data_IF_148367810038
#
_entry.id   IF_148367810038
#
_cell.length_a   1.000
_cell.length_b   1.000
_cell.length_c   1.000
_cell.angle_alpha   90.00
_cell.angle_beta   90.00
_cell.angle_gamma   90.00
#
_symmetry.space_group_name_H-M   'P 1'
#
loop_
_entity.id
_entity.type
_entity.pdbx_description
1 polymer ?
#
# COMPACT_ATOMS: atom_id res chain seq x y z
N UNK A 1 10.48 12.88 -22.16
CA UNK A 1 9.49 11.87 -22.35
C UNK A 1 9.64 11.57 -20.92
N UNK A 2 8.34 11.47 -20.22
CA UNK A 2 8.01 10.51 -19.00
C UNK A 2 8.50 9.18 -18.86
N UNK A 3 9.76 9.12 -18.46
CA UNK A 3 9.97 7.51 -18.16
C UNK A 3 9.25 6.74 -17.10
N UNK A 4 8.42 7.64 -15.87
CA UNK A 4 7.88 7.29 -15.21
C UNK A 4 6.57 6.19 -15.52
N UNK A 5 6.37 6.21 -16.85
CA UNK A 5 5.31 5.42 -17.56
C UNK A 5 5.68 3.85 -17.20
N UNK A 6 7.03 4.01 -18.01
CA UNK A 6 7.27 2.45 -17.98
C UNK A 6 6.74 1.56 -16.52
N UNK A 7 6.83 2.23 -15.23
CA UNK A 7 6.99 1.87 -13.62
C UNK A 7 5.46 1.37 -13.67
N UNK A 8 4.39 1.60 -14.25
CA UNK A 8 3.27 1.45 -14.55
C UNK A 8 2.51 0.12 -15.40
N UNK A 9 3.96 -0.35 -16.04
CA UNK A 9 3.52 -1.99 -16.73
C UNK A 9 3.73 -2.70 -15.46
N UNK A 10 2.75 -3.86 -15.67
CA UNK A 10 2.58 -4.67 -14.70
C UNK A 10 3.62 -5.73 -14.94
N UNK A 11 4.49 -6.95 -13.95
CA UNK A 11 5.20 -7.73 -14.46
C UNK A 11 5.26 -8.90 -13.26
N UNK A 12 5.34 -9.99 -13.40
CA UNK A 12 5.95 -11.26 -12.62
C UNK A 12 7.19 -11.19 -12.32
N UNK A 13 7.36 -11.83 -11.41
CA UNK A 13 8.90 -12.14 -10.82
C UNK A 13 9.19 -13.54 -10.67
N UNK A 14 10.68 -14.09 -11.64
CA UNK A 14 10.79 -15.84 -12.11
C UNK A 14 12.51 -15.88 -11.42
N UNK A 15 12.59 -16.58 -10.96
CA UNK A 15 14.10 -17.37 -11.07
C UNK A 15 14.07 -18.43 -12.65
N UNK A 16 15.12 -17.15 -13.04
CA UNK A 16 15.41 -18.39 -14.68
C UNK A 16 16.64 -19.02 -14.70
N UNK A 17 16.92 -20.39 -14.39
CA UNK A 17 17.49 -21.10 -14.47
C UNK A 17 17.94 -21.92 -16.03
N UNK A 18 19.72 -22.10 -15.71
CA UNK A 18 19.95 -22.89 -17.45
C UNK A 18 20.98 -23.29 -16.86
N UNK A 19 21.43 -24.59 -17.58
CA UNK A 19 22.56 -25.34 -17.54
C UNK A 19 23.86 -25.66 -18.88
N UNK A 20 24.71 -25.77 -18.40
CA UNK A 20 25.90 -25.79 -19.83
C UNK A 20 26.99 -26.82 -18.88
N UNK A 21 26.70 -27.63 -20.11
CA UNK A 21 27.40 -28.99 -19.14
C UNK A 21 27.41 -29.18 -17.60
N UNK A 22 28.35 -29.77 -17.01
CA UNK A 22 27.84 -29.79 -15.53
C UNK A 22 27.42 -28.75 -14.80
N UNK A 23 27.87 -27.44 -14.92
CA UNK A 23 27.79 -25.66 -14.37
C UNK A 23 26.06 -25.57 -14.35
N UNK A 24 25.29 -25.72 -13.20
CA UNK A 24 24.11 -25.04 -13.08
C UNK A 24 24.79 -23.45 -12.41
N UNK A 25 23.14 -22.55 -12.92
CA UNK A 25 23.22 -21.31 -13.01
C UNK A 25 21.60 -20.76 -12.60
N UNK A 26 21.33 -19.69 -11.99
CA UNK A 26 20.37 -18.80 -12.39
C UNK A 26 20.48 -17.41 -11.92
N UNK A 27 19.29 -16.87 -12.21
CA UNK A 27 19.40 -15.23 -12.24
C UNK A 27 17.85 -14.68 -11.83
N UNK A 28 17.51 -13.61 -11.40
CA UNK A 28 15.95 -13.16 -11.63
C UNK A 28 15.73 -12.00 -12.31
N UNK A 29 14.44 -12.54 -13.44
CA UNK A 29 13.71 -11.82 -14.47
C UNK A 29 12.96 -11.64 -13.97
N UNK A 30 12.34 -10.21 -14.82
CA UNK A 30 10.49 -9.78 -14.53
C UNK A 30 10.14 -10.13 -16.20
N UNK A 31 10.81 -10.59 -16.95
CA UNK A 31 10.27 -10.39 -18.45
C UNK A 31 9.71 -11.72 -18.89
N UNK A 32 9.24 -12.85 -18.31
CA UNK A 32 8.69 -13.65 -18.83
C UNK A 32 6.96 -13.52 -19.19
N UNK A 33 6.50 -14.06 -20.62
CA UNK A 33 5.58 -14.15 -21.13
C UNK A 33 5.02 -15.23 -21.98
N UNK A 34 3.81 -15.37 -22.09
CA UNK A 34 3.69 -16.59 -22.97
C UNK A 34 3.19 -15.87 -24.27
N UNK A 35 4.36 -16.44 -25.31
CA UNK A 35 4.31 -15.97 -26.50
C UNK A 35 3.12 -16.29 -27.91
N UNK A 36 2.81 -17.48 -27.43
CA UNK A 36 1.81 -18.04 -28.14
C UNK A 36 1.09 -19.34 -27.20
N UNK A 37 -0.16 -19.65 -27.27
CA UNK A 37 -0.82 -20.89 -26.63
C UNK A 37 -0.86 -22.04 -27.80
N UNK A 38 -0.78 -21.76 -29.54
CA UNK A 38 0.00 -22.91 -30.15
C UNK A 38 0.22 -22.27 -31.69
N UNK A 39 1.76 -23.28 -31.83
CA UNK A 39 2.43 -24.25 -30.65
C UNK A 39 2.57 -23.37 -29.50
N UNK A 40 2.47 -24.13 -28.04
CA UNK A 40 2.58 -23.38 -26.45
C UNK A 40 4.17 -23.09 -26.72
N UNK A 41 4.34 -21.28 -26.37
CA UNK A 41 5.39 -20.65 -26.30
C UNK A 41 5.77 -19.79 -25.77
N UNK A 42 6.85 -20.04 -24.91
CA UNK A 42 7.24 -18.65 -23.68
C UNK A 42 8.40 -17.78 -24.57
N UNK A 43 8.14 -16.49 -23.91
CA UNK A 43 9.30 -15.53 -24.58
C UNK A 43 10.05 -15.20 -23.13
N UNK A 44 10.96 -14.45 -23.32
CA UNK A 44 11.87 -13.86 -22.13
C UNK A 44 13.15 -13.42 -22.45
N UNK A 45 13.03 -11.82 -21.69
CA UNK A 45 14.12 -10.89 -22.05
C UNK A 45 15.05 -11.06 -20.95
N UNK A 46 16.73 -11.30 -21.65
CA UNK A 46 17.45 -11.75 -20.36
C UNK A 46 18.68 -10.29 -20.54
N UNK A 47 19.22 -9.67 -19.89
CA UNK A 47 20.03 -8.91 -19.78
C UNK A 47 21.61 -9.55 -20.21
N UNK A 48 22.50 -8.79 -21.25
CA UNK A 48 23.39 -9.86 -21.69
C UNK A 48 24.56 -9.44 -20.84
N UNK A 49 24.56 -8.81 -19.69
CA UNK A 49 25.03 -9.04 -18.09
C UNK A 49 25.20 -9.96 -17.28
N UNK A 50 23.70 -10.74 -17.46
CA UNK A 50 23.52 -11.80 -16.89
C UNK A 50 24.52 -13.32 -17.39
N UNK A 51 25.28 -13.97 -16.66
CA UNK A 51 25.35 -14.97 -16.89
C UNK A 51 24.85 -16.27 -17.58
N UNK A 52 23.70 -16.17 -16.90
CA UNK A 52 23.01 -16.87 -17.47
C UNK A 52 22.02 -16.67 -19.04
N UNK A 53 22.18 -15.74 -19.15
CA UNK A 53 21.88 -15.53 -20.48
C UNK A 53 22.76 -15.85 -21.87
N UNK A 54 24.29 -15.87 -21.31
CA UNK A 54 25.37 -17.04 -21.81
C UNK A 54 25.37 -17.92 -22.27
N UNK A 55 24.66 -18.83 -21.28
CA UNK A 55 24.96 -20.21 -20.98
C UNK A 55 23.37 -20.45 -21.61
N UNK A 56 21.81 -19.41 -21.80
CA UNK A 56 20.53 -19.59 -22.81
C UNK A 56 21.42 -19.77 -24.51
N UNK A 57 21.86 -18.73 -24.44
CA UNK A 57 22.84 -18.57 -25.75
C UNK A 57 23.37 -19.39 -26.88
N UNK A 58 23.93 -20.41 -25.64
CA UNK A 58 25.00 -21.35 -26.52
C UNK A 58 24.15 -22.78 -26.02
N UNK A 59 23.48 -23.21 -25.07
CA UNK A 59 22.71 -24.32 -25.12
C UNK A 59 21.16 -24.65 -25.39
N UNK A 60 20.70 -23.38 -25.87
CA UNK A 60 19.31 -22.89 -26.32
C UNK A 60 18.21 -23.62 -25.46
N UNK A 61 18.23 -23.96 -23.77
CA UNK A 61 17.52 -24.41 -22.97
C UNK A 61 17.33 -23.42 -22.18
N UNK A 62 16.09 -23.56 -21.18
CA UNK A 62 16.21 -22.68 -19.84
C UNK A 62 14.89 -23.38 -19.33
N UNK A 63 15.09 -22.81 -17.92
CA UNK A 63 13.99 -23.22 -17.15
C UNK A 63 13.13 -22.06 -16.61
N UNK A 64 12.18 -21.94 -16.36
CA UNK A 64 11.60 -20.38 -15.32
C UNK A 64 11.07 -21.00 -14.66
N UNK A 65 11.26 -20.20 -12.79
CA UNK A 65 10.94 -21.35 -12.22
C UNK A 65 9.67 -19.85 -11.42
N UNK A 66 8.25 -19.54 -11.24
CA UNK A 66 7.44 -18.32 -10.95
C UNK A 66 7.46 -18.51 -9.62
N UNK A 67 7.75 -17.20 -8.75
CA UNK A 67 8.04 -16.84 -7.43
C UNK A 67 6.60 -16.43 -7.21
N UNK A 68 6.47 -17.34 -6.06
CA UNK A 68 5.23 -16.86 -5.29
C UNK A 68 5.13 -16.07 -4.26
N UNK A 69 4.06 -15.48 -3.68
CA UNK A 69 4.09 -14.74 -2.17
C UNK A 69 3.98 -15.03 -1.55
N UNK A 70 5.08 -16.38 -1.18
CA UNK A 70 5.37 -16.73 -0.07
C UNK A 70 6.77 -16.81 -0.51
N UNK A 71 7.47 -16.22 -1.35
CA UNK A 71 8.68 -16.38 -1.78
C UNK A 71 9.30 -15.33 -1.23
N UNK A 72 10.33 -15.79 0.06
CA UNK A 72 11.19 -15.09 0.86
C UNK A 72 12.67 -14.40 0.84
N UNK A 73 12.90 -13.00 0.99
CA UNK A 73 13.67 -12.03 0.16
C UNK A 73 15.17 -12.68 0.10
N UNK A 74 14.98 -13.04 0.97
CA UNK A 74 16.65 -14.45 0.52
C UNK A 74 16.87 -15.02 -0.76
N UNK A 75 15.70 -15.64 -1.17
CA UNK A 75 15.80 -15.79 -2.70
C UNK A 75 16.21 -15.31 -3.26
N UNK A 76 15.72 -13.49 -3.76
CA UNK A 76 16.35 -12.78 -4.54
C UNK A 76 17.67 -12.16 -4.14
N UNK A 77 18.12 -12.46 -3.05
CA UNK A 77 19.36 -11.89 -3.11
C UNK A 77 20.16 -12.98 -3.72
N UNK A 78 20.12 -14.37 -3.13
CA UNK A 78 20.85 -15.63 -3.71
C UNK A 78 20.65 -15.67 -5.08
N UNK A 79 19.26 -15.38 -5.69
CA UNK A 79 19.65 -15.55 -7.32
C UNK A 79 19.78 -14.10 -7.73
N UNK A 80 19.75 -12.94 -7.30
CA UNK A 80 19.67 -11.52 -8.23
C UNK A 80 20.87 -10.97 -7.54
N UNK A 81 21.27 -11.25 -6.37
CA UNK A 81 22.62 -10.07 -6.12
C UNK A 81 24.09 -10.67 -6.33
N UNK A 82 24.45 -11.71 -6.63
CA UNK A 82 25.17 -12.71 -7.04
C UNK A 82 25.40 -13.03 -8.55
N UNK A 83 26.93 -12.61 -8.99
CA UNK A 83 27.23 -12.98 -10.47
C UNK A 83 27.11 -14.53 -10.83
N UNK A 84 26.97 -15.76 -11.25
CA UNK A 84 27.14 -17.01 -11.94
C UNK A 84 28.75 -17.28 -12.16
N UNK A 85 29.20 -16.18 -12.95
CA UNK A 85 30.48 -16.20 -12.68
C UNK A 85 31.47 -16.10 -12.05
N UNK A 86 30.82 -16.35 -10.82
CA UNK A 86 32.08 -15.74 -9.52
C UNK A 86 31.55 -17.02 -8.24
N UNK A 87 30.40 -17.07 -8.29
CA UNK A 87 29.34 -18.10 -7.40
C UNK A 87 29.12 -18.98 -7.91
N UNK A 88 29.00 -19.86 -7.01
CA UNK A 88 28.10 -21.30 -7.48
C UNK A 88 26.94 -21.44 -6.94
N UNK A 89 26.36 -20.74 -7.40
CA UNK A 89 24.69 -20.68 -6.94
C UNK A 89 24.03 -21.73 -6.26
N UNK A 90 24.70 -23.10 -6.70
CA UNK A 90 23.61 -24.24 -6.44
C UNK A 90 24.64 -25.44 -5.76
N UNK A 91 25.74 -25.01 -5.62
CA UNK A 91 26.54 -25.69 -4.70
C UNK A 91 25.82 -26.40 -3.06
N UNK A 92 25.34 -25.12 -2.71
CA UNK A 92 24.82 -25.38 -1.23
C UNK A 92 22.94 -25.26 -0.86
N UNK A 93 22.34 -25.36 -2.63
CA UNK A 93 21.13 -24.78 -2.89
C UNK A 93 20.39 -26.12 -3.10
N UNK A 94 19.58 -26.50 -1.94
CA UNK A 94 18.50 -27.62 -1.79
C UNK A 94 17.24 -27.64 -2.48
N UNK A 95 16.67 -26.71 -2.43
CA UNK A 95 15.29 -26.57 -2.47
C UNK A 95 15.13 -26.43 -4.62
N UNK A 96 15.53 -27.21 -4.87
CA UNK A 96 15.59 -27.36 -6.29
C UNK A 96 15.39 -28.79 -6.75
N UNK A 97 14.72 -29.12 -7.96
CA UNK A 97 14.53 -30.62 -8.71
C UNK A 97 14.76 -30.05 -10.01
N UNK A 98 14.84 -31.33 -10.67
CA UNK A 98 15.20 -31.45 -12.25
C UNK A 98 14.09 -31.45 -12.88
N UNK A 99 14.18 -30.75 -14.15
CA UNK A 99 12.59 -31.06 -15.14
C UNK A 99 13.04 -31.98 -15.91
N UNK A 100 12.22 -32.05 -17.01
CA UNK A 100 12.99 -32.93 -18.12
C UNK A 100 13.55 -32.95 -18.82
N UNK A 101 14.04 -31.56 -19.04
CA UNK A 101 14.82 -30.95 -20.25
C UNK A 101 16.23 -30.91 -19.34
N UNK A 102 16.43 -31.51 -17.42
CA UNK A 102 17.74 -31.51 -16.96
C UNK A 102 17.75 -30.31 -16.36
N UNK A 103 17.54 -29.34 -16.50
CA UNK A 103 17.40 -27.83 -15.65
C UNK A 103 16.90 -27.94 -14.24
N UNK A 104 17.45 -26.93 -13.24
CA UNK A 104 16.68 -27.10 -12.20
C UNK A 104 15.43 -26.10 -12.04
N UNK A 105 14.78 -26.57 -11.36
CA UNK A 105 13.61 -25.22 -11.08
C UNK A 105 13.72 -25.60 -9.40
N UNK A 106 13.20 -24.18 -9.27
CA UNK A 106 13.28 -24.04 -7.33
C UNK A 106 11.74 -24.31 -6.86
N UNK A 107 11.67 -25.56 -6.14
CA UNK A 107 10.82 -25.74 -5.35
C UNK A 107 9.63 -25.06 -4.06
N UNK A 108 10.65 -24.39 -3.49
CA UNK A 108 10.12 -23.23 -2.78
C UNK A 108 9.75 -22.21 -2.90
N UNK A 109 9.45 -21.10 -2.40
CA UNK A 109 9.11 -19.74 -2.83
C UNK A 109 8.71 -19.54 -4.11
N UNK A 110 7.99 -21.07 -4.57
CA UNK A 110 7.58 -20.66 -6.40
C UNK A 110 6.32 -21.10 -6.18
N UNK A 111 5.33 -21.08 -7.14
CA UNK A 111 3.91 -22.16 -7.67
C UNK A 111 3.99 -22.86 -9.19
N UNK A 112 5.32 -22.26 -9.50
CA UNK A 112 4.89 -23.29 -11.37
C UNK A 112 6.16 -23.16 -11.35
N UNK A 113 6.48 -23.87 -12.13
CA UNK A 113 7.78 -24.27 -13.22
C UNK A 113 7.31 -24.32 -14.90
N UNK A 114 8.34 -24.11 -15.62
CA UNK A 114 7.79 -24.03 -17.01
C UNK A 114 9.29 -24.14 -17.83
N UNK A 115 9.55 -25.18 -18.07
CA UNK A 115 10.83 -25.67 -19.03
C UNK A 115 10.83 -25.32 -21.00
N UNK A 116 12.14 -24.93 -21.16
CA UNK A 116 11.92 -24.23 -22.99
C UNK A 116 12.91 -25.11 -23.45
N UNK A 117 12.31 -25.36 -24.55
CA UNK A 117 13.83 -25.10 -25.59
C UNK A 117 13.62 -24.11 -27.18
N UNK A 118 14.42 -23.26 -27.10
CA UNK A 118 14.03 -22.31 -27.49
C UNK A 118 14.58 -22.17 -29.23
N UNK A 119 14.04 -21.60 -30.04
CA UNK A 119 13.54 -22.13 -31.41
C UNK A 119 13.93 -20.42 -32.13
N UNK A 120 14.06 -19.40 -31.53
CA UNK A 120 13.92 -18.12 -31.95
C UNK A 120 14.58 -17.28 -31.17
N UNK A 121 16.05 -16.36 -31.42
CA UNK A 121 16.04 -15.49 -30.93
C UNK A 121 16.04 -13.96 -31.78
N UNK A 122 16.13 -12.88 -30.56
CA UNK A 122 15.92 -11.74 -31.39
C UNK A 122 17.03 -10.71 -30.27
N UNK A 123 18.00 -9.60 -30.93
CA UNK A 123 18.63 -8.85 -30.45
C UNK A 123 17.87 -7.30 -29.91
N UNK A 124 18.06 -7.09 -28.76
CA UNK A 124 17.07 -5.76 -28.56
C UNK A 124 18.00 -5.07 -27.85
N UNK A 125 19.07 -4.98 -28.02
CA UNK A 125 20.42 -3.86 -27.42
C UNK A 125 21.18 -4.17 -26.71
N UNK A 126 20.83 -4.16 -25.29
CA UNK A 126 21.03 -4.90 -23.61
C UNK A 126 20.31 -6.01 -23.20
N UNK A 127 19.56 -6.67 -24.58
CA UNK A 127 18.80 -7.23 -23.72
C UNK A 127 18.87 -8.47 -25.21
N UNK A 128 19.05 -9.76 -24.87
CA UNK A 128 18.03 -10.53 -25.86
C UNK A 128 17.10 -11.32 -25.64
N UNK A 129 16.19 -11.25 -26.57
CA UNK A 129 14.77 -12.12 -26.41
C UNK A 129 14.49 -13.38 -26.75
N UNK A 130 14.49 -14.73 -26.04
CA UNK A 130 14.65 -15.85 -26.48
C UNK A 130 13.25 -16.22 -26.51
N UNK A 131 12.97 -16.83 -27.61
CA UNK A 131 11.11 -17.24 -27.77
C UNK A 131 11.13 -19.22 -28.23
N UNK A 132 10.79 -20.05 -26.95
CA UNK A 132 10.75 -21.54 -27.19
C UNK A 132 9.80 -21.66 -27.02
N UNK A 133 9.38 -23.56 -27.65
CA UNK A 133 8.28 -24.33 -27.37
C UNK A 133 8.69 -24.63 -25.80
N UNK A 134 7.74 -24.83 -25.38
CA UNK A 134 7.44 -25.32 -23.60
C UNK A 134 7.41 -26.88 -23.70
N UNK A 135 8.54 -27.48 -23.23
CA UNK A 135 8.49 -29.00 -22.83
C UNK A 135 7.90 -29.26 -22.11
N UNK A 136 7.83 -28.76 -21.03
CA UNK A 136 7.32 -29.25 -19.10
C UNK A 136 7.09 -28.33 -18.62
N UNK A 137 5.87 -28.47 -17.79
CA UNK A 137 5.26 -27.60 -16.82
C UNK A 137 4.79 -27.68 -16.32
N UNK A 138 4.44 -27.72 -15.16
CA UNK A 138 3.79 -27.94 -13.70
C UNK A 138 3.06 -27.11 -12.72
N UNK A 139 2.50 -26.73 -12.13
CA UNK A 139 2.09 -26.48 -10.70
C UNK A 139 2.16 -26.83 -9.51
N UNK A 140 3.39 -25.80 -8.95
CA UNK A 140 3.76 -26.67 -7.61
C UNK A 140 2.71 -26.33 -6.56
N UNK A 141 2.24 -24.75 -6.27
CA UNK A 141 1.31 -24.51 -5.09
C UNK A 141 0.41 -23.81 -5.97
N UNK A 142 -0.42 -23.48 -5.38
CA UNK A 142 -1.90 -22.73 -5.76
C UNK A 142 -1.55 -21.24 -4.60
N UNK A 143 -0.69 -20.88 -4.53
CA UNK A 143 0.01 -19.86 -3.45
C UNK A 143 -0.12 -18.74 -5.04
N UNK A 144 -0.84 -17.34 -5.28
CA UNK A 144 -0.88 -15.91 -5.81
C UNK A 144 0.89 -15.81 -6.84
N UNK A 145 1.26 -15.58 -7.82
CA UNK A 145 2.59 -15.04 -8.17
C UNK A 145 2.98 -13.75 -7.53
N UNK A 146 3.90 -13.72 -7.18
CA UNK A 146 4.46 -12.12 -6.70
C UNK A 146 4.57 -11.33 -8.33
N UNK A 147 4.24 -10.51 -8.34
CA UNK A 147 4.27 -9.05 -9.06
C UNK A 147 5.18 -8.29 -8.95
N UNK A 148 6.18 -7.34 -9.73
CA UNK A 148 7.30 -6.84 -9.10
C UNK A 148 6.57 -5.53 -8.23
N UNK A 149 5.31 -4.88 -8.31
CA UNK A 149 4.69 -4.19 -7.32
C UNK A 149 4.30 -4.96 -5.51
N UNK A 150 4.13 -6.38 -5.98
CA UNK A 150 3.66 -6.64 -4.68
C UNK A 150 4.84 -7.17 -4.42
N UNK A 151 6.15 -6.92 -4.61
CA UNK A 151 7.54 -7.42 -4.15
C UNK A 151 8.48 -6.11 -3.58
N UNK A 152 7.88 -4.85 -3.69
CA UNK A 152 8.42 -3.74 -3.53
C UNK A 152 7.81 -3.12 -2.15
N UNK A 153 6.45 -3.96 -2.20
CA UNK A 153 5.68 -3.47 -1.30
C UNK A 153 5.87 -4.45 0.21
N UNK A 154 5.76 -5.87 -0.52
CA UNK A 154 5.50 -6.62 1.13
C UNK A 154 6.73 -7.50 0.77
N UNK A 155 7.93 -8.04 0.23
CA UNK A 155 9.10 -8.51 0.26
C UNK A 155 9.94 -8.04 0.50
N UNK A 156 10.47 -6.87 -0.17
CA UNK A 156 11.43 -6.17 -0.31
C UNK A 156 11.47 -5.33 1.23
N UNK A 157 12.98 -5.92 1.93
CA UNK A 157 13.09 -5.17 3.03
C UNK A 157 13.11 -3.18 3.48
N UNK A 158 12.08 -2.93 4.16
CA UNK A 158 11.65 -1.88 4.50
C UNK A 158 13.05 -1.15 4.73
N UNK A 159 13.03 0.50 4.59
CA UNK A 159 14.24 1.11 4.63
C UNK A 159 14.30 0.99 6.54
N UNK A 160 15.75 1.20 7.14
CA UNK A 160 15.90 1.03 8.53
C UNK A 160 16.07 2.78 8.48
N UNK A 161 15.32 3.06 9.93
CA UNK A 161 15.40 4.21 10.64
C UNK A 161 17.14 4.90 11.28
N UNK A 162 17.79 5.35 11.19
CA UNK A 162 18.88 5.92 11.58
C UNK A 162 19.36 7.32 12.01
N UNK A 163 17.73 8.12 12.32
CA UNK A 163 17.73 9.41 12.84
C UNK A 163 16.43 10.52 12.32
N UNK A 164 16.45 10.53 13.37
CA UNK A 164 14.95 11.66 13.15
C UNK A 164 15.47 12.98 12.07
N UNK A 165 15.00 13.43 10.76
CA UNK A 165 15.29 14.50 9.93
C UNK A 165 13.83 15.13 10.56
N UNK A 166 14.38 16.53 10.75
CA UNK A 166 13.47 17.86 10.75
C UNK A 166 12.42 18.01 9.75
N UNK A 167 13.07 17.83 8.43
CA UNK A 167 11.95 18.45 7.63
C UNK A 167 11.85 17.14 6.27
N UNK A 168 11.32 16.05 6.34
CA UNK A 168 11.45 14.32 5.48
C UNK A 168 12.14 13.77 5.45
N UNK A 169 11.71 12.69 5.03
CA UNK A 169 13.19 11.35 4.75
C UNK A 169 13.65 11.88 3.75
N UNK A 170 15.14 12.16 4.61
CA UNK A 170 16.46 11.94 3.38
C UNK A 170 16.26 10.34 3.22
N UNK A 171 16.22 9.72 2.13
CA UNK A 171 16.70 8.49 2.04
C UNK A 171 18.02 7.97 0.96
N UNK A 172 18.83 7.45 1.72
CA UNK A 172 19.99 6.82 1.14
C UNK A 172 19.39 5.44 0.47
N UNK A 173 19.99 5.50 -0.76
CA UNK A 173 19.39 4.26 -1.59
C UNK A 173 20.60 3.46 -2.31
N UNK A 174 20.63 2.40 -1.51
CA UNK A 174 21.90 1.92 -2.58
C UNK A 174 21.23 1.19 -4.19
N UNK A 175 21.76 1.45 -5.11
CA UNK A 175 21.52 1.73 -6.40
C UNK A 175 21.89 -0.11 -7.27
N UNK A 176 22.15 -0.96 -6.08
CA UNK A 176 22.92 -2.37 -7.04
C UNK A 176 21.82 -3.10 -6.33
N UNK A 177 20.81 -3.12 -5.12
CA UNK A 177 20.11 -4.09 -4.36
C UNK A 177 18.75 -3.28 -4.06
N UNK A 178 18.69 -1.69 -3.44
CA UNK A 178 17.44 -1.06 -3.21
C UNK A 178 17.38 -0.96 -2.46
N UNK A 179 18.13 -1.22 -1.05
CA UNK A 179 18.29 -0.75 0.29
C UNK A 179 18.52 0.52 0.43
N UNK A 180 17.42 0.93 1.57
CA UNK A 180 17.02 2.24 1.69
C UNK A 180 17.22 2.45 3.40
N UNK A 181 18.54 3.61 3.31
CA UNK A 181 19.05 4.10 4.40
C UNK A 181 18.25 5.25 4.99
N UNK A 182 17.80 5.36 6.28
CA UNK A 182 17.24 6.81 6.35
C UNK A 182 18.28 7.88 7.55
N UNK A 183 18.65 8.82 7.26
CA UNK A 183 19.24 9.54 7.70
C UNK A 183 20.40 10.99 6.82
N UNK A 184 20.47 12.09 7.78
CA UNK A 184 20.52 12.89 6.66
C UNK A 184 22.37 13.05 6.11
N UNK A 185 22.94 12.34 6.34
CA UNK A 185 24.29 11.57 6.02
C UNK A 185 24.66 10.10 6.14
N UNK A 186 24.86 9.63 4.75
CA UNK A 186 25.62 8.14 4.92
C UNK A 186 27.00 7.98 5.07
N UNK A 187 27.17 7.46 6.09
CA UNK A 187 28.43 7.60 6.98
C UNK A 187 29.31 6.95 5.38
N UNK A 188 30.64 7.43 5.72
CA UNK A 188 31.46 7.04 4.48
C UNK A 188 32.14 5.60 4.17
N UNK A 189 31.87 5.10 5.54
CA UNK A 189 32.27 3.87 5.94
C UNK A 189 30.95 2.70 5.91
N UNK A 190 30.04 3.03 5.42
CA UNK A 190 28.89 2.52 5.15
C UNK A 190 28.59 1.24 4.01
N UNK A 191 28.88 -0.26 4.54
CA UNK A 191 28.35 -1.00 3.98
C UNK A 191 27.37 -1.46 3.40
N UNK A 192 26.53 -1.28 2.73
CA UNK A 192 25.10 -1.69 2.11
C UNK A 192 24.89 -3.64 3.14
N UNK A 193 24.02 -3.89 4.20
CA UNK A 193 24.03 -4.99 4.68
C UNK A 193 23.71 -5.91 3.96
N UNK A 194 22.18 -5.60 3.64
CA UNK A 194 22.21 -6.40 1.84
C UNK A 194 22.93 -7.46 0.92
N UNK A 195 23.68 -6.39 0.84
CA UNK A 195 24.14 -6.64 -1.06
C UNK A 195 26.14 -6.32 -0.51
N UNK A 196 26.14 -5.67 0.54
CA UNK A 196 28.12 -5.67 0.58
C UNK A 196 28.70 -4.84 -0.29
N UNK A 197 27.59 -4.20 -1.02
CA UNK A 197 28.38 -2.90 -1.60
C UNK A 197 28.72 -1.28 -0.78
N UNK A 198 29.84 -0.52 -1.51
CA UNK A 198 30.23 0.34 -0.40
C UNK A 198 29.33 1.49 -0.42
N UNK A 199 29.43 2.26 0.27
CA UNK A 199 28.54 3.73 0.44
C UNK A 199 28.39 4.72 -0.71
N UNK A 200 29.29 4.45 -2.17
CA UNK A 200 29.75 5.11 -2.90
C UNK A 200 28.71 4.21 -4.09
N UNK A 201 27.81 3.42 -3.68
CA UNK A 201 26.77 2.88 -4.44
C UNK A 201 25.56 3.16 -3.95
N UNK A 202 25.42 4.15 -2.86
CA UNK A 202 24.38 4.78 -3.08
C UNK A 202 23.73 5.99 -3.27
N UNK A 203 22.45 6.81 -3.84
CA UNK A 203 22.17 7.89 -3.91
C UNK A 203 21.52 8.62 -2.89
N UNK A 204 21.44 9.58 -2.88
CA UNK A 204 20.55 10.37 -2.03
C UNK A 204 18.91 10.48 -2.63
N UNK A 205 18.03 10.11 -2.58
CA UNK A 205 16.39 10.28 -2.92
C UNK A 205 15.88 10.82 -2.04
N UNK A 206 15.77 12.18 -2.11
CA UNK A 206 14.97 13.21 -1.68
C UNK A 206 13.73 12.56 -2.02
N UNK A 207 12.88 11.56 -0.72
CA UNK A 207 11.61 12.00 -0.29
C UNK A 207 11.11 13.07 0.11
N UNK A 208 10.48 14.08 -0.92
CA UNK A 208 9.64 15.16 -0.78
C UNK A 208 8.60 14.01 -0.31
N UNK A 209 7.94 14.22 0.84
CA UNK A 209 6.72 13.74 1.02
C UNK A 209 5.98 13.86 -0.02
N UNK A 210 5.47 12.88 -1.18
CA UNK A 210 4.48 12.70 -1.96
C UNK A 210 2.97 12.99 -0.36
N UNK A 211 2.85 14.03 0.09
CA UNK A 211 1.78 14.48 0.36
C UNK A 211 1.23 14.47 -1.15
N UNK A 212 0.02 13.70 -1.14
CA UNK A 212 -0.87 14.01 -2.05
C UNK A 212 -1.64 15.75 -1.44
N UNK A 213 -0.62 16.78 -2.32
CA UNK A 213 -1.53 17.51 -2.18
C UNK A 213 -2.84 17.88 -2.12
N UNK A 214 -3.68 18.14 -1.25
CA UNK A 214 -4.91 18.02 -1.73
C UNK A 214 -5.18 18.89 -2.53
N UNK A 215 -5.64 18.18 -3.92
CA UNK A 215 -6.24 19.07 -5.19
C UNK A 215 -6.00 19.95 -4.83
N UNK A 216 -5.37 21.58 -5.09
CA UNK A 216 -5.88 22.63 -4.38
C UNK A 216 -7.40 23.05 -4.98
N UNK A 217 -7.49 23.87 -4.18
CA UNK A 217 -9.10 24.35 -4.86
C UNK A 217 -8.97 25.42 -5.88
N UNK A 218 -8.89 25.04 -7.03
CA UNK A 218 -9.11 25.72 -8.38
C UNK A 218 -9.91 27.04 -8.21
N UNK A 219 -11.05 27.34 -7.75
CA UNK A 219 -11.45 28.17 -7.11
C UNK A 219 -11.08 29.30 -6.35
N UNK A 220 -9.49 29.24 -5.53
CA UNK A 220 -9.52 29.96 -4.12
C UNK A 220 -9.39 31.35 -4.49
N UNK A 221 -9.95 31.81 -3.94
CA UNK A 221 -10.24 33.43 -3.80
C UNK A 221 -11.22 34.09 -4.67
N UNK A 222 -12.09 33.23 -5.37
CA UNK A 222 -12.62 33.90 -6.85
C UNK A 222 -14.44 34.17 -5.75
N UNK A 223 -15.23 34.70 -6.23
CA UNK A 223 -16.76 34.42 -5.79
C UNK A 223 -17.71 33.17 -5.78
N UNK A 224 -17.02 32.28 -6.76
CA UNK A 224 -17.47 31.10 -6.98
C UNK A 224 -16.91 29.80 -5.49
N UNK A 225 -15.74 30.36 -4.81
CA UNK A 225 -15.46 29.39 -3.35
C UNK A 225 -16.10 30.32 -2.89
N UNK A 226 -16.89 31.29 -2.52
CA UNK A 226 -17.59 31.66 -1.59
C UNK A 226 -18.95 30.94 -1.57
N UNK A 227 -19.49 31.01 -3.33
CA UNK A 227 -20.87 30.60 -3.02
C UNK A 227 -20.79 28.99 -3.54
N UNK A 228 -19.43 28.28 -3.34
CA UNK A 228 -19.60 26.73 -3.37
C UNK A 228 -19.31 26.47 -1.40
N UNK A 229 -19.12 27.42 -0.90
CA UNK A 229 -18.89 27.26 0.68
C UNK A 229 -20.25 27.76 1.32
N UNK A 230 -20.97 28.71 1.03
CA UNK A 230 -22.74 28.95 1.20
C UNK A 230 -23.47 27.75 0.41
N UNK A 231 -23.17 27.32 -0.51
CA UNK A 231 -23.97 25.99 -1.12
C UNK A 231 -23.24 24.44 0.10
N UNK A 232 -22.27 24.39 0.39
CA UNK A 232 -22.10 23.45 1.39
C UNK A 232 -22.58 23.70 2.59
N UNK A 233 -22.57 24.99 3.04
CA UNK A 233 -23.24 24.87 4.49
C UNK A 233 -24.61 25.05 4.54
N UNK A 234 -25.47 25.41 3.19
CA UNK A 234 -26.97 25.59 3.39
C UNK A 234 -27.60 23.98 3.29
N UNK A 235 -26.89 23.35 2.34
CA UNK A 235 -26.75 21.83 2.42
C UNK A 235 -26.71 21.14 3.30
N UNK A 236 -25.51 21.29 4.31
CA UNK A 236 -25.24 20.74 5.17
C UNK A 236 -26.66 21.15 6.60
N UNK A 237 -26.93 21.96 6.79
CA UNK A 237 -27.69 22.56 7.69
C UNK A 237 -29.55 22.06 7.31
N UNK A 238 -29.45 21.85 5.54
CA UNK A 238 -31.28 21.22 5.57
C UNK A 238 -30.69 19.63 5.20
N UNK A 239 -29.53 19.15 5.41
CA UNK A 239 -29.41 17.64 6.12
C UNK A 239 -30.20 17.18 7.42
N UNK A 240 -29.60 18.46 8.60
CA UNK A 240 -29.99 18.40 9.81
C UNK A 240 -31.51 18.77 10.42
N UNK A 241 -31.69 19.77 9.03
CA UNK A 241 -33.05 20.33 9.54
C UNK A 241 -34.38 19.68 8.91
N UNK A 242 -33.78 18.70 8.29
CA UNK A 242 -34.82 17.46 7.54
C UNK A 242 -35.49 16.68 8.55
N UNK A 243 -33.42 16.14 8.47
CA UNK A 243 -33.57 14.81 10.04
C UNK A 243 -34.55 14.90 10.87
N UNK A 244 -34.54 16.40 11.88
CA UNK A 244 -35.27 16.31 12.80
C UNK A 244 -36.43 16.47 12.56
N UNK A 245 -37.16 16.78 11.20
CA UNK A 245 -38.56 17.51 10.71
C UNK A 245 -39.21 15.74 10.62
N UNK A 246 -38.44 15.03 10.02
CA UNK A 246 -38.93 13.46 9.92
C UNK A 246 -39.15 13.37 11.14
N UNK A 247 -38.57 13.61 12.56
CA UNK A 247 -38.71 13.07 13.76
C UNK A 247 -40.17 13.60 14.38
N UNK A 248 -40.40 14.70 14.06
CA UNK A 248 -41.51 15.33 14.58
C UNK A 248 -42.39 14.62 13.90
N UNK A 249 -42.42 14.93 12.57
CA UNK A 249 -43.96 14.06 11.59
C UNK A 249 -44.07 12.84 11.94
N UNK A 250 -42.90 11.54 12.22
CA UNK A 250 -43.15 10.62 13.02
C UNK A 250 -44.24 10.80 14.26
N UNK A 251 -43.51 11.19 14.98
CA UNK A 251 -44.48 11.37 16.38
C UNK A 251 -45.72 12.14 16.65
N UNK A 252 -45.68 12.48 15.25
CA UNK A 252 -47.51 12.90 14.95
C UNK A 252 -47.77 11.97 14.01
N UNK A 253 -47.08 10.85 13.63
CA UNK A 253 -47.86 9.57 13.09
C UNK A 253 -48.05 9.70 11.32
N UNK A 254 -47.04 10.52 11.21
CA UNK A 254 -46.98 11.22 9.44
C UNK A 254 -45.87 10.29 8.83
N UNK A 255 -45.98 8.96 8.86
CA UNK A 255 -44.57 8.03 8.38
C UNK A 255 -44.28 8.08 7.03
N UNK A 256 -45.29 8.46 6.20
CA UNK A 256 -44.72 8.50 4.81
C UNK A 256 -44.00 10.26 4.84
N UNK A 257 -44.62 11.12 5.39
CA UNK A 257 -44.08 12.71 5.43
C UNK A 257 -42.37 12.24 6.05
N UNK A 258 -42.51 11.73 7.47
CA UNK A 258 -40.75 10.68 7.75
C UNK A 258 -40.25 10.78 6.92
N UNK A 259 -40.69 9.42 6.22
CA UNK A 259 -40.09 8.84 5.33
C UNK A 259 -39.38 10.10 4.01
N UNK A 260 -39.74 10.45 3.47
CA UNK A 260 -39.60 11.82 2.56
C UNK A 260 -38.55 12.80 3.00
N UNK A 261 -39.35 13.46 4.14
CA UNK A 261 -37.74 14.37 5.03
C UNK A 261 -36.40 13.35 5.10
N UNK A 262 -36.46 12.37 5.08
CA UNK A 262 -35.11 11.40 5.66
C UNK A 262 -34.72 11.04 3.89
N UNK A 263 -35.50 10.96 2.90
CA UNK A 263 -35.39 10.68 2.17
C UNK A 263 -34.46 12.12 1.34
N UNK A 264 -34.98 13.11 1.56
CA UNK A 264 -34.21 14.64 0.90
C UNK A 264 -33.59 14.65 2.03
N UNK A 265 -33.25 14.54 2.88
CA UNK A 265 -31.94 14.70 3.93
C UNK A 265 -30.68 13.78 3.52
N UNK A 266 -30.82 12.88 2.80
CA UNK A 266 -29.92 11.91 2.21
C UNK A 266 -30.00 12.08 0.50
N UNK A 267 -30.62 13.23 0.11
CA UNK A 267 -30.49 13.84 -1.18
C UNK A 267 -29.55 15.34 -0.82
N UNK A 268 -29.65 16.27 0.13
CA UNK A 268 -28.50 17.14 0.25
C UNK A 268 -27.61 16.74 1.09
N UNK A 269 -27.52 15.84 1.58
CA UNK A 269 -25.93 15.00 1.71
C UNK A 269 -25.18 14.92 0.74
N UNK A 270 -25.73 14.43 -0.78
CA UNK A 270 -24.76 13.72 -1.70
C UNK A 270 -24.97 15.31 -2.85
N UNK A 271 -25.61 16.39 -2.38
CA UNK A 271 -25.07 17.50 -3.07
C UNK A 271 -23.99 18.28 -2.12
N UNK A 272 -24.30 18.64 -0.67
CA UNK A 272 -23.33 18.76 0.03
C UNK A 272 -21.67 18.18 -0.08
N UNK A 273 -21.76 16.68 -0.47
CA UNK A 273 -20.70 16.05 -0.49
C UNK A 273 -20.30 16.19 -2.21
N UNK A 274 -20.88 16.89 -3.61
CA UNK A 274 -20.93 17.10 -4.24
C UNK A 274 -19.85 18.63 -4.77
N UNK A 275 -20.46 19.59 -3.40
CA UNK A 275 -19.87 21.27 -3.23
C UNK A 275 -18.50 20.51 -2.96
N UNK A 276 -19.02 19.71 -1.74
CA UNK A 276 -17.18 20.14 -0.61
C UNK A 276 -15.93 19.55 -1.73
N UNK A 277 -16.40 18.08 -2.47
CA UNK A 277 -15.60 17.63 -3.53
C UNK A 277 -14.82 18.71 -4.33
N UNK A 278 -15.78 19.82 -4.75
CA UNK A 278 -15.17 20.59 -5.56
C UNK A 278 -14.31 22.09 -5.09
N UNK A 279 -14.39 21.90 -3.97
CA UNK A 279 -13.49 22.55 -2.55
C UNK A 279 -12.20 22.00 -1.95
N UNK A 280 -12.25 20.43 -2.76
CA UNK A 280 -11.49 19.80 -2.50
C UNK A 280 -10.93 19.26 -1.19
N UNK A 281 -12.29 19.11 0.00
CA UNK A 281 -12.16 19.39 1.30
C UNK A 281 -12.39 17.76 1.38
N UNK A 282 -12.04 16.77 0.46
CA UNK A 282 -12.39 15.21 0.65
C UNK A 282 -11.10 14.53 0.71
N UNK A 283 -10.25 14.45 1.35
CA UNK A 283 -8.52 13.72 1.47
C UNK A 283 -8.91 11.88 1.31
N UNK A 284 -7.51 11.25 1.88
CA UNK A 284 -7.51 9.92 2.34
C UNK A 284 -7.92 10.15 3.82
N UNK A 285 -8.03 8.80 4.39
CA UNK A 285 -8.30 8.74 5.52
C UNK A 285 -7.28 9.75 6.56
N UNK A 286 -6.08 9.67 6.49
CA UNK A 286 -5.34 10.15 7.48
C UNK A 286 -5.09 11.71 6.98
N UNK A 287 -5.68 12.60 5.77
CA UNK A 287 -5.97 14.10 5.59
C UNK A 287 -7.29 14.39 6.20
N UNK A 288 -8.54 13.69 6.25
CA UNK A 288 -9.44 13.94 6.63
C UNK A 288 -9.74 13.72 8.30
N UNK A 289 -8.65 12.96 9.09
CA UNK A 289 -8.71 12.74 10.51
C UNK A 289 -7.87 14.24 10.66
N UNK A 290 -6.64 14.39 10.27
CA UNK A 290 -6.09 15.64 10.73
C UNK A 290 -7.34 17.25 10.65
N UNK A 291 -7.96 17.15 9.22
CA UNK A 291 -8.73 18.39 8.85
C UNK A 291 -9.64 18.28 10.03
N UNK A 292 -10.70 16.98 10.63
CA UNK A 292 -11.31 16.62 11.88
C UNK A 292 -10.74 17.23 13.20
N UNK A 293 -9.31 16.84 13.36
CA UNK A 293 -8.45 17.38 14.60
C UNK A 293 -8.72 18.28 14.48
N UNK A 294 -8.51 19.32 13.28
CA UNK A 294 -7.97 20.93 13.39
C UNK A 294 -9.60 21.92 13.84
N UNK A 295 -10.14 21.05 13.10
CA UNK A 295 -11.66 21.79 12.72
C UNK A 295 -12.11 21.81 14.91
N UNK A 296 -12.08 20.74 14.98
CA UNK A 296 -12.72 19.98 16.24
C UNK A 296 -11.78 20.86 17.41
N UNK A 297 -9.68 21.29 17.20
CA UNK A 297 -9.56 22.42 18.07
C UNK A 297 -10.06 23.79 17.87
N UNK A 298 -9.81 24.05 16.71
CA UNK A 298 -10.32 25.81 16.55
C UNK A 298 -12.02 25.66 17.17
N UNK A 299 -13.03 24.87 16.90
CA UNK A 299 -14.53 24.81 17.87
C UNK A 299 -14.21 24.81 19.21
N UNK A 300 -13.60 24.31 20.09
CA UNK A 300 -13.25 24.64 21.44
C UNK A 300 -12.22 25.18 21.95
N UNK A 301 -11.65 25.75 21.70
CA UNK A 301 -10.23 26.75 21.77
C UNK A 301 -10.85 28.04 21.66
N UNK A 302 -11.41 28.27 20.38
CA UNK A 302 -11.56 29.64 20.23
C UNK A 302 -12.87 30.24 20.22
N UNK A 303 -13.90 29.35 19.21
CA UNK A 303 -14.99 29.38 18.86
C UNK A 303 -16.51 29.45 19.52
N UNK A 304 -16.35 28.57 20.84
CA UNK A 304 -16.94 28.09 21.60
C UNK A 304 -16.58 28.50 23.25
N UNK A 305 -15.38 28.82 23.37
CA UNK A 305 -15.16 29.71 24.45
C UNK A 305 -15.38 31.37 23.74
N UNK A 306 -15.29 31.73 22.79
CA UNK A 306 -15.82 33.25 22.48
C UNK A 306 -17.19 33.33 22.46
N UNK A 307 -18.26 32.41 21.90
CA UNK A 307 -19.03 32.53 22.23
C UNK A 307 -19.73 32.12 23.33
N UNK A 308 -19.29 31.78 24.25
CA UNK A 308 -19.62 31.50 25.81
C UNK A 308 -19.36 32.75 26.09
N UNK A 309 -18.48 33.68 25.89
CA UNK A 309 -18.00 34.77 26.46
C UNK A 309 -19.10 35.93 26.07
N UNK A 310 -19.50 35.84 24.56
CA UNK A 310 -20.29 36.85 24.33
C UNK A 310 -21.58 36.93 24.92
N UNK A 311 -21.90 35.12 25.11
CA UNK A 311 -23.44 34.91 25.62
C UNK A 311 -23.90 35.18 27.10
N UNK A 312 -22.35 35.30 27.86
CA UNK A 312 -22.34 35.78 29.13
C UNK A 312 -22.71 37.48 29.31
N UNK A 313 -21.78 38.32 28.01
CA UNK A 313 -21.79 39.53 27.90
C UNK A 313 -23.11 40.40 27.77
N UNK A 314 -23.96 39.50 26.77
CA UNK A 314 -25.32 39.83 26.34
C UNK A 314 -25.90 39.42 27.76
N UNK A 315 -26.19 38.54 28.52
CA UNK A 315 -26.57 37.73 29.73
C UNK A 315 -27.75 36.80 29.32
N UNK A 316 -27.28 36.48 28.84
CA UNK A 316 -27.28 34.93 28.15
C UNK A 316 -26.76 33.36 29.13
N UNK A 317 -26.44 33.58 30.51
CA UNK A 317 -25.60 32.96 31.27
C UNK A 317 -26.22 30.92 31.30
N UNK A 318 -26.79 30.65 30.94
CA UNK A 318 -27.76 29.25 30.07
C UNK A 318 -26.93 28.59 29.06
N UNK A 319 -26.83 29.60 28.24
CA UNK A 319 -26.31 29.50 27.20
C UNK A 319 -25.02 29.81 26.80
N UNK A 320 -24.35 30.12 27.43
CA UNK A 320 -23.01 30.48 27.46
C UNK A 320 -22.52 29.50 28.35
N UNK A 321 -23.26 28.57 29.07
CA UNK A 321 -22.98 27.37 30.20
C UNK A 321 -23.00 25.95 28.77
N UNK A 322 -23.92 26.03 28.20
CA UNK A 322 -24.21 25.24 27.21
C UNK A 322 -23.77 25.28 25.85
N UNK A 323 -22.35 26.21 25.48
CA UNK A 323 -21.37 26.70 25.00
C UNK A 323 -19.99 26.00 25.14
N UNK A 324 -20.11 26.31 26.47
CA UNK A 324 -18.94 25.24 27.52
C UNK A 324 -18.55 23.91 27.27
N UNK A 325 -19.89 23.32 27.57
CA UNK A 325 -20.32 22.10 28.23
C UNK A 325 -20.56 21.70 26.43
N UNK A 326 -20.19 22.03 25.54
CA UNK A 326 -20.38 21.56 24.01
C UNK A 326 -18.55 21.45 23.73
N UNK A 327 -17.93 22.62 23.88
CA UNK A 327 -16.26 22.81 23.92
C UNK A 327 -15.86 21.72 24.70
N UNK A 328 -16.18 21.04 25.82
CA UNK A 328 -15.99 20.26 26.23
C UNK A 328 -16.03 18.99 25.70
N UNK A 329 -16.68 18.63 25.00
CA UNK A 329 -17.11 17.34 24.00
C UNK A 329 -16.39 17.36 22.79
N UNK A 330 -16.19 19.12 22.36
CA UNK A 330 -15.55 18.70 21.23
C UNK A 330 -14.19 18.51 21.09
N UNK A 331 -13.34 18.69 22.02
CA UNK A 331 -12.23 18.10 22.80
C UNK A 331 -11.99 16.91 22.70
N UNK A 332 -13.05 16.50 23.57
CA UNK A 332 -12.65 14.90 23.19
C UNK A 332 -12.80 14.04 22.19
N UNK A 333 -13.79 14.93 20.93
CA UNK A 333 -13.49 14.68 19.60
C UNK A 333 -12.10 14.82 19.25
N UNK A 334 -11.93 15.78 19.18
CA UNK A 334 -10.07 15.88 19.22
C UNK A 334 -9.45 15.23 19.19
N UNK A 335 -9.57 14.96 20.54
CA UNK A 335 -8.32 13.63 20.72
C UNK A 335 -8.48 12.14 20.51
N UNK A 336 -10.04 11.82 20.40
CA UNK A 336 -10.04 10.88 19.51
C UNK A 336 -9.55 10.68 18.00
N UNK A 337 -10.10 11.85 17.34
CA UNK A 337 -9.01 12.00 16.31
C UNK A 337 -7.60 11.93 15.98
N UNK A 338 -7.12 12.42 17.10
CA UNK A 338 -5.26 12.33 16.64
C UNK A 338 -5.02 11.02 17.04
N UNK A 339 -6.27 10.22 18.57
CA UNK A 339 -5.73 8.90 18.82
C UNK A 339 -5.89 8.20 17.44
N UNK A 340 -6.76 8.22 16.74
CA UNK A 340 -6.67 7.17 15.33
C UNK A 340 -5.66 7.95 14.80
N UNK A 341 -5.36 9.13 14.30
CA UNK A 341 -4.10 9.39 13.55
C UNK A 341 -3.10 8.56 13.51
N UNK A 342 -2.44 8.62 14.99
CA UNK A 342 -1.47 8.04 15.48
C UNK A 342 -1.37 6.25 15.18
N UNK A 343 -3.11 5.78 15.51
CA UNK A 343 -2.77 4.40 15.11
C UNK A 343 -2.53 4.14 13.50
N UNK A 344 -2.81 5.09 13.00
CA UNK A 344 -2.62 4.66 11.53
C UNK A 344 -1.03 5.46 10.93
N UNK A 345 -0.18 6.27 11.51
CA UNK A 345 1.01 6.77 11.57
C UNK A 345 1.89 5.50 11.49
N UNK A 346 1.46 4.69 12.89
CA UNK A 346 2.43 3.83 13.92
C UNK A 346 1.56 2.57 13.34
N UNK A 347 1.06 2.28 12.27
CA UNK A 347 0.69 1.03 12.23
C UNK A 347 0.02 0.14 12.87
N UNK A 348 -0.32 0.63 13.95
CA UNK A 348 -1.40 0.17 14.99
C UNK A 348 -2.85 -0.01 14.55
N UNK A 349 -3.65 0.01 13.99
CA UNK A 349 -4.76 -0.40 13.54
C UNK A 349 -5.54 -1.63 13.83
N UNK A 350 -4.54 -2.55 13.49
CA UNK A 350 -5.34 -3.86 13.60
C UNK A 350 -3.67 -4.62 14.19
N UNK A 351 -2.97 -3.82 15.14
CA UNK A 351 -1.40 -4.59 15.21
C UNK A 351 -1.49 -3.57 16.57
N UNK A 352 -0.84 -3.92 18.11
CA UNK A 352 -1.05 -3.58 19.15
C UNK A 352 0.45 -4.25 19.62
N UNK A 353 1.63 -3.49 20.25
CA UNK A 353 2.57 -3.70 21.45
C UNK A 353 2.55 -5.15 22.40
N UNK A 354 1.11 -5.44 22.53
CA UNK A 354 0.51 -5.77 23.89
C UNK A 354 -0.14 -6.51 23.53
N UNK A 355 -0.60 -7.98 23.80
CA UNK A 355 -1.86 -9.06 23.74
C UNK A 355 -3.21 -8.23 23.85
N UNK A 356 -4.07 -7.90 22.92
CA UNK A 356 -5.35 -7.39 22.97
C UNK A 356 -6.46 -8.65 22.81
N UNK A 357 -7.97 -8.50 23.04
CA UNK A 357 -9.06 -9.07 21.98
C UNK A 357 -9.54 -8.50 21.14
N UNK A 358 -9.56 -9.28 20.25
CA UNK A 358 -10.04 -8.11 18.87
C UNK A 358 -11.28 -8.81 18.56
N UNK A 359 -12.20 -8.30 18.16
CA UNK A 359 -13.13 -8.65 17.85
C UNK A 359 -13.92 -8.41 16.57
N UNK A 360 -14.60 -9.32 15.60
CA UNK A 360 -15.03 -8.90 14.29
C UNK A 360 -16.46 -8.35 14.31
N UNK A 361 -16.45 -7.09 14.13
CA UNK A 361 -17.42 -6.27 14.35
C UNK A 361 -18.88 -6.78 13.06
N UNK A 362 -18.78 -7.45 12.21
CA UNK A 362 -19.36 -8.79 11.22
C UNK A 362 -20.09 -9.44 11.97
N UNK A 363 -19.35 -10.27 12.65
CA UNK A 363 -20.25 -11.83 13.04
C UNK A 363 -19.50 -11.80 15.00
N UNK A 364 -18.94 -11.06 15.71
CA UNK A 364 -18.67 -11.11 16.84
C UNK A 364 -17.42 -12.17 16.83
N UNK A 365 -16.65 -12.92 16.46
CA UNK A 365 -15.77 -13.45 16.62
C UNK A 365 -14.78 -12.92 17.01
N UNK A 366 -14.29 -13.37 18.81
CA UNK A 366 -13.58 -12.56 18.78
C UNK A 366 -11.63 -13.62 18.91
N UNK A 367 -10.98 -12.58 18.56
CA UNK A 367 -9.53 -13.62 18.36
C UNK A 367 -7.98 -12.64 19.57
N UNK A 368 -8.14 -13.30 20.39
CA UNK A 368 -6.53 -13.20 20.99
C UNK A 368 -5.47 -13.15 20.56
N UNK A 369 -4.62 -11.94 20.83
CA UNK A 369 -3.25 -11.55 19.81
C UNK A 369 -3.10 -10.12 20.17
N UNK A 370 -1.72 -9.72 19.91
CA UNK A 370 -0.89 -8.86 19.25
C UNK A 370 -1.77 -8.12 17.68
N UNK A 371 -1.95 -8.92 17.00
CA UNK A 371 -2.72 -8.93 15.77
C UNK A 371 -3.94 -9.22 15.74
N UNK A 372 -4.83 -8.39 15.01
CA UNK A 372 -6.14 -9.00 14.45
C UNK A 372 -5.87 -10.20 12.94
N UNK A 373 -6.47 -11.10 13.00
CA UNK A 373 -6.25 -12.14 11.80
C UNK A 373 -6.58 -11.08 10.29
N UNK A 374 -5.86 -11.25 9.19
CA UNK A 374 -5.58 -10.95 8.33
C UNK A 374 -7.51 -10.87 7.26
N UNK A 375 -8.08 -12.54 7.41
CA UNK A 375 -8.82 -12.66 6.70
C UNK A 375 -9.73 -13.19 8.41
N UNK A 376 -11.34 -12.81 8.88
CA UNK A 376 -12.04 -13.66 10.04
C UNK A 376 -12.09 -14.93 9.07
N UNK A 377 -11.86 -16.04 10.48
CA UNK A 377 -12.08 -17.19 10.16
C UNK A 377 -13.71 -17.43 10.41
N UNK A 378 -14.14 -17.58 10.83
CA UNK A 378 -15.61 -17.29 10.79
C UNK A 378 -16.50 -17.07 9.33
N UNK A 379 -16.23 -15.96 9.58
CA UNK A 379 -17.21 -15.25 8.50
C UNK A 379 -16.57 -14.86 7.15
N UNK A 380 -15.55 -15.24 7.26
CA UNK A 380 -14.27 -14.65 6.22
C UNK A 380 -14.44 -13.06 5.37
N UNK A 381 -14.65 -12.14 6.26
CA UNK A 381 -14.85 -10.81 5.62
C UNK A 381 -13.13 -10.14 6.20
N UNK A 382 -12.61 -9.34 5.74
CA UNK A 382 -10.96 -8.95 6.13
C UNK A 382 -10.64 -8.19 7.14
N UNK A 383 -9.99 -7.83 7.79
CA UNK A 383 -9.07 -7.75 8.72
C UNK A 383 -10.02 -6.55 8.87
N UNK A 384 -10.25 -5.34 8.35
CA UNK A 384 -11.29 -4.12 8.00
C UNK A 384 -12.15 -4.00 9.26
N UNK A 385 -12.73 -5.69 9.29
CA UNK A 385 -14.02 -5.63 10.27
C UNK A 385 -13.72 -6.26 11.72
N UNK A 386 -12.24 -6.09 11.93
CA UNK A 386 -11.67 -6.10 13.34
C UNK A 386 -11.55 -4.98 14.02
N UNK A 387 -11.98 -5.25 15.33
CA UNK A 387 -11.35 -3.87 16.29
C UNK A 387 -10.96 -4.47 17.33
N UNK A 388 -10.58 -3.84 18.72
CA UNK A 388 -10.04 -3.75 19.98
C UNK A 388 -11.48 -3.90 20.65
N UNK A 389 -11.62 -5.33 21.06
CA UNK A 389 -12.76 -5.39 21.96
C UNK A 389 -12.96 -4.85 23.54
N UNK A 390 -14.36 -3.74 23.31
CA UNK A 390 -14.51 -2.86 24.98
C UNK A 390 -15.14 -3.81 25.46
N UNK A 391 -15.38 -4.04 26.76
CA UNK A 391 -16.50 -4.51 27.97
C UNK A 391 -16.61 -3.23 28.42
N UNK A 392 -18.07 -2.98 28.55
CA UNK A 392 -18.43 -1.91 29.07
C UNK A 392 -20.11 -2.50 29.91
N UNK A 393 -19.79 -3.38 30.35
CA UNK A 393 -21.19 -4.22 31.36
C UNK A 393 -21.08 -4.60 31.96
#
# INVERSE_FOLDING_TARGET
MDRKAMYKLSYGLFILTAKEAEKDNGCIINTAIQAASEPNQLSIWVNKANYTHDMIQRTGKFTVSVLSQKAQFELFKHFGFQSGRDTNKFEAFEQCARGTNGIYYITEGTNAYISVTVTKTEDLGSHTMFIGEITDMEVLSNVPSVTYDYYQNNIKPKPQEVGKTEDGQTIWRCRICGYEYVGEELPDDFICPLCKHPASDFEKVVKKTEVKEMAANKYAGTQTEKNLQEAFAGESQARNKYTYFASVAKKEGYEQMSALFLKTADNEKEHAKMWFKELAGIGDTKENLVAAAEGENYEWTDMYDGFAKTAEEEGFPELAAKFRAVGEIEKHHEERYRALLKNIETSQVFEKSEVKVWECRNCGHIVVGTKAPEVCPVCNHPQSYFEVHEENY
#
